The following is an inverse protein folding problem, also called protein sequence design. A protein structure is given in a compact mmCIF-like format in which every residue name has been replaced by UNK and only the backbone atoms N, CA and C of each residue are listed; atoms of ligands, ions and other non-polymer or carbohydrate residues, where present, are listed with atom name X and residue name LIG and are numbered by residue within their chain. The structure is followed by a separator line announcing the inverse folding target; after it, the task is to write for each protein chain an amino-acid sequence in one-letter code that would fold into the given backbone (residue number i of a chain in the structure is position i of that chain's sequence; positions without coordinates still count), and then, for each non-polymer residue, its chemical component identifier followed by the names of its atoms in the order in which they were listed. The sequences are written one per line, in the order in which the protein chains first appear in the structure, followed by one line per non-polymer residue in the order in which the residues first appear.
data_IF_911166484348
#
_entry.id   IF_911166484348
#
_cell.length_a   1.000
_cell.length_b   1.000
_cell.length_c   1.000
_cell.angle_alpha   90.00
_cell.angle_beta   90.00
_cell.angle_gamma   90.00
#
_symmetry.space_group_name_H-M   'P 1'
#
loop_
_entity.id
_entity.type
_entity.pdbx_description
1 polymer ?
#
# COMPACT_ATOMS: atom_id res chain seq x y z
N UNK A 1 -15.11 18.35 9.40
CA UNK A 1 -14.83 18.66 10.55
C UNK A 1 -13.62 18.07 10.84
N UNK A 2 -12.37 18.12 11.56
CA UNK A 2 -11.38 17.38 11.64
C UNK A 2 -12.09 16.34 13.05
N UNK A 3 -11.39 15.32 12.85
CA UNK A 3 -11.06 14.35 13.51
C UNK A 3 -10.21 14.23 14.72
N UNK A 4 -10.43 14.32 16.07
CA UNK A 4 -9.60 14.78 17.34
C UNK A 4 -9.08 12.89 17.61
N UNK A 5 -7.36 12.69 16.95
CA UNK A 5 -6.84 11.56 17.22
C UNK A 5 -5.57 12.10 18.09
N UNK A 6 -5.47 12.77 19.24
CA UNK A 6 -4.71 12.67 20.33
C UNK A 6 -3.67 11.37 20.48
N UNK A 7 -2.51 11.77 20.44
CA UNK A 7 -1.53 10.31 21.05
C UNK A 7 -0.75 10.69 22.28
N UNK A 8 -0.63 9.46 23.13
CA UNK A 8 0.08 9.31 23.68
C UNK A 8 1.77 9.39 23.59
N UNK A 9 2.71 10.36 23.54
CA UNK A 9 3.99 10.01 23.88
C UNK A 9 4.70 9.20 24.87
N UNK A 10 4.87 7.90 24.97
CA UNK A 10 4.97 7.27 26.47
C UNK A 10 6.29 7.27 26.79
N UNK A 11 7.02 8.00 27.59
CA UNK A 11 8.46 7.50 27.24
C UNK A 11 9.29 6.44 28.46
N UNK A 12 9.75 5.65 27.78
CA UNK A 12 10.13 4.38 29.00
C UNK A 12 11.06 3.63 29.60
N UNK A 13 11.57 3.29 30.21
CA UNK A 13 13.08 3.00 31.05
C UNK A 13 13.03 1.18 31.12
N UNK A 14 13.84 1.21 30.71
CA UNK A 14 14.23 -0.63 31.42
C UNK A 14 14.58 0.12 32.34
N UNK A 15 14.58 -1.40 33.30
CA UNK A 15 14.38 -1.52 34.91
C UNK A 15 15.93 -1.57 34.90
N UNK A 16 16.63 -0.70 36.28
CA UNK A 16 17.81 -0.68 36.31
C UNK A 16 18.73 0.31 35.02
N UNK A 17 18.06 1.10 34.36
CA UNK A 17 18.66 1.75 33.45
C UNK A 17 17.87 3.23 33.62
N UNK A 18 18.27 4.30 33.99
CA UNK A 18 17.59 5.72 34.23
C UNK A 18 18.17 6.56 33.16
N UNK A 19 18.94 6.10 32.01
CA UNK A 19 19.21 7.16 30.93
C UNK A 19 18.07 7.67 30.54
N UNK A 20 18.23 9.32 30.63
CA UNK A 20 16.46 10.06 29.15
C UNK A 20 17.53 10.72 28.56
N UNK A 21 18.25 10.02 27.21
CA UNK A 21 18.42 10.87 25.93
C UNK A 21 18.80 12.03 25.39
N UNK A 22 17.25 12.13 25.86
CA UNK A 22 16.28 13.21 24.70
C UNK A 22 15.71 14.44 26.01
N UNK A 23 15.83 15.93 25.87
CA UNK A 23 15.00 16.23 26.75
C UNK A 23 13.76 16.28 26.42
N UNK A 24 12.84 16.81 27.80
CA UNK A 24 11.15 17.32 27.30
C UNK A 24 11.04 18.15 26.09
N UNK A 25 11.88 19.33 26.10
CA UNK A 25 11.75 19.99 25.23
C UNK A 25 11.52 19.35 23.81
N UNK A 26 12.73 18.61 23.27
CA UNK A 26 12.38 17.88 22.02
C UNK A 26 11.17 17.31 21.97
N UNK A 27 10.42 16.39 23.23
CA UNK A 27 9.37 15.59 22.73
C UNK A 27 7.97 16.61 23.00
N UNK A 28 8.13 17.61 23.33
CA UNK A 28 7.15 18.20 23.64
C UNK A 28 6.99 19.03 22.40
N UNK A 29 8.23 19.63 21.73
CA UNK A 29 7.96 20.30 20.27
C UNK A 29 7.96 19.44 19.47
N UNK A 30 8.42 18.10 19.40
CA UNK A 30 8.15 17.00 18.28
C UNK A 30 6.93 16.61 18.22
N UNK A 31 5.96 16.57 19.29
CA UNK A 31 4.74 15.87 19.32
C UNK A 31 3.49 15.93 19.78
N UNK A 32 3.90 17.89 19.88
CA UNK A 32 2.70 18.56 20.17
C UNK A 32 2.93 19.94 19.29
N UNK A 33 1.92 20.81 19.47
CA UNK A 33 0.74 21.90 18.84
C UNK A 33 2.43 22.89 19.51
N UNK A 34 3.43 22.74 20.79
CA UNK A 34 4.37 23.45 20.97
C UNK A 34 5.71 23.73 19.74
N UNK A 35 5.60 22.97 18.77
CA UNK A 35 6.59 22.62 17.78
C UNK A 35 6.26 23.11 16.74
N UNK A 36 4.68 23.99 16.55
CA UNK A 36 4.70 24.17 15.46
C UNK A 36 5.36 25.11 14.22
N UNK A 37 5.50 24.91 12.95
CA UNK A 37 6.65 25.54 12.07
C UNK A 37 7.47 24.50 12.19
N UNK A 38 7.84 24.06 12.86
CA UNK A 38 9.63 22.78 12.59
C UNK A 38 8.78 21.28 11.68
N UNK A 39 8.52 20.75 11.21
CA UNK A 39 8.33 19.75 10.69
C UNK A 39 7.99 18.67 11.47
N UNK A 40 7.03 19.58 12.34
CA UNK A 40 6.80 17.99 13.64
C UNK A 40 5.78 16.74 13.38
N UNK A 41 5.63 16.05 14.09
CA UNK A 41 4.36 15.15 13.89
C UNK A 41 3.36 15.61 13.70
N UNK A 42 2.78 16.63 14.39
CA UNK A 42 1.14 17.17 14.36
C UNK A 42 1.27 17.68 12.95
N UNK A 43 2.74 18.63 12.51
CA UNK A 43 2.07 19.07 11.36
C UNK A 43 2.05 17.99 10.00
N UNK A 44 3.14 16.85 10.44
CA UNK A 44 2.77 16.03 9.08
C UNK A 44 1.55 15.05 9.86
N UNK A 45 0.70 14.67 9.87
CA UNK A 45 -0.61 14.31 10.10
C UNK A 45 -1.17 15.44 9.68
N UNK A 46 -1.24 16.70 9.94
CA UNK A 46 -2.15 17.58 9.83
C UNK A 46 -1.87 17.33 8.18
N UNK A 47 -0.83 17.85 7.33
CA UNK A 47 -0.65 17.72 6.24
C UNK A 47 -0.94 16.37 5.17
N UNK A 48 0.19 15.32 5.61
CA UNK A 48 -0.54 13.75 5.25
C UNK A 48 -2.61 13.75 5.15
N UNK A 49 -3.17 14.31 5.95
CA UNK A 49 -4.07 13.97 6.30
C UNK A 49 -5.41 14.91 5.91
N UNK A 50 -4.81 16.04 5.18
CA UNK A 50 -5.57 17.27 4.66
C UNK A 50 -6.35 17.68 5.71
N UNK A 51 -5.80 17.54 6.95
CA UNK A 51 -6.62 17.86 7.94
C UNK A 51 -7.54 17.50 8.75
N UNK A 52 -7.88 16.27 8.22
CA UNK A 52 -8.84 15.40 8.39
C UNK A 52 -8.74 14.75 9.87
N UNK A 53 -7.40 15.03 10.62
CA UNK A 53 -6.74 14.33 11.50
C UNK A 53 -6.05 15.77 12.45
N UNK A 54 -6.67 15.38 13.61
CA UNK A 54 -6.32 16.81 14.68
C UNK A 54 -5.35 15.79 16.03
N UNK A 55 -4.34 15.96 15.92
CA UNK A 55 -3.34 15.50 16.70
C UNK A 55 -2.44 16.54 17.97
N UNK A 56 -3.99 18.04 17.93
CA UNK A 56 -3.21 18.69 18.72
C UNK A 56 -3.57 18.67 20.33
N UNK A 57 -4.53 17.44 20.55
CA UNK A 57 -4.77 17.24 22.04
C UNK A 57 -3.57 15.92 22.98
N UNK A 58 -2.46 15.67 22.06
CA UNK A 58 -1.17 14.32 21.93
C UNK A 58 -0.47 15.17 23.31
N UNK A 59 -0.01 14.32 23.85
CA UNK A 59 0.11 14.56 26.14
C UNK A 59 1.86 13.81 25.79
N UNK A 60 2.67 14.57 26.30
CA UNK A 60 4.44 13.98 26.73
C UNK A 60 4.09 13.31 28.20
N UNK A 61 4.25 11.90 28.20
CA UNK A 61 4.43 11.34 29.56
C UNK A 61 5.55 12.26 30.38
N UNK A 62 5.86 11.54 31.70
CA UNK A 62 7.39 11.44 32.19
C UNK A 62 7.80 10.41 31.98
N UNK A 63 8.90 10.49 31.85
CA UNK A 63 9.66 8.93 31.98
C UNK A 63 9.19 7.98 33.10
N UNK A 64 8.92 6.84 32.61
CA UNK A 64 7.97 5.81 33.44
C UNK A 64 9.09 4.68 32.95
N UNK A 65 9.52 3.80 34.28
CA UNK A 65 10.20 2.68 34.08
C UNK A 65 9.24 1.11 33.89
N UNK A 66 9.54 0.69 32.83
CA UNK A 66 9.39 -0.76 32.76
C UNK A 66 9.57 -1.80 34.01
N UNK A 67 8.92 -3.07 34.22
CA UNK A 67 9.47 -3.73 35.01
C UNK A 67 10.31 -4.67 34.89
N UNK A 68 10.79 -4.83 33.38
CA UNK A 68 11.68 -5.91 32.57
C UNK A 68 12.92 -5.26 32.82
N UNK A 69 14.06 -6.04 32.58
CA UNK A 69 15.34 -5.29 32.04
C UNK A 69 15.27 -5.22 30.73
N UNK A 70 16.31 -4.50 30.06
CA UNK A 70 16.53 -5.21 28.54
C UNK A 70 16.95 -6.51 27.72
N UNK A 71 17.60 -6.61 28.54
CA UNK A 71 17.83 -8.19 28.30
C UNK A 71 16.54 -9.41 28.52
N UNK A 72 15.28 -8.75 29.09
CA UNK A 72 14.11 -9.86 29.01
C UNK A 72 13.59 -9.69 27.65
N UNK A 73 13.44 -8.36 26.80
CA UNK A 73 13.37 -8.08 25.62
C UNK A 73 14.11 -9.24 24.51
N UNK A 74 13.36 -9.55 23.66
CA UNK A 74 13.55 -10.84 22.38
C UNK A 74 13.45 -10.43 21.08
N UNK A 75 12.63 -8.85 21.03
CA UNK A 75 12.50 -8.75 19.68
C UNK A 75 11.07 -9.44 18.88
N UNK A 76 11.05 -9.66 17.63
CA UNK A 76 10.18 -9.36 16.51
C UNK A 76 9.97 -11.11 16.74
N UNK A 77 9.49 -11.94 17.48
CA UNK A 77 9.38 -13.73 17.88
C UNK A 77 8.28 -13.41 18.25
N UNK A 78 7.28 -14.59 17.20
CA UNK A 78 6.23 -14.91 17.83
C UNK A 78 5.35 -15.60 19.24
N UNK A 79 6.34 -16.04 19.48
CA UNK A 79 6.14 -16.49 20.96
C UNK A 79 7.04 -15.93 21.79
N UNK A 80 7.51 -15.32 22.81
CA UNK A 80 8.57 -14.90 23.84
C UNK A 80 9.11 -16.76 24.61
N UNK A 81 9.80 -16.60 24.82
CA UNK A 81 10.50 -18.01 25.93
C UNK A 81 9.82 -16.94 27.41
N UNK A 82 9.56 -18.05 28.29
CA UNK A 82 9.21 -18.04 29.85
C UNK A 82 9.75 -16.89 30.42
N UNK A 83 9.20 -15.98 30.60
CA UNK A 83 10.04 -14.73 31.73
C UNK A 83 10.69 -13.25 30.77
N UNK A 84 10.33 -13.89 29.21
CA UNK A 84 10.41 -12.90 28.52
C UNK A 84 9.24 -12.43 27.83
N UNK A 85 9.55 -11.36 26.93
CA UNK A 85 8.89 -10.13 26.58
C UNK A 85 9.52 -10.24 24.97
N UNK A 86 8.23 -10.44 24.12
CA UNK A 86 8.40 -9.82 22.96
C UNK A 86 8.00 -8.43 22.42
N UNK A 87 7.77 -8.19 21.27
CA UNK A 87 7.12 -6.82 20.76
C UNK A 87 5.68 -6.52 21.11
N UNK A 88 4.76 -7.82 21.01
CA UNK A 88 3.53 -7.07 21.43
C UNK A 88 3.84 -7.23 23.09
N UNK A 89 4.31 -7.94 24.07
CA UNK A 89 4.67 -7.72 25.53
C UNK A 89 5.37 -6.75 25.65
N UNK A 90 6.19 -5.97 25.09
CA UNK A 90 6.55 -4.49 25.35
C UNK A 90 5.67 -3.52 25.37
N UNK A 91 4.82 -3.66 24.36
CA UNK A 91 3.85 -2.44 23.92
C UNK A 91 2.49 -3.15 25.37
N UNK A 92 2.02 -4.51 25.87
CA UNK A 92 1.76 -4.42 26.90
C UNK A 92 1.96 -4.41 28.14
N UNK A 93 3.02 -4.32 28.58
CA UNK A 93 4.04 -3.29 29.85
C UNK A 93 4.02 -1.98 29.96
N UNK A 94 4.39 -1.44 28.49
CA UNK A 94 3.98 0.07 28.83
C UNK A 94 2.64 0.37 28.74
N UNK A 95 1.62 -0.26 28.25
CA UNK A 95 0.38 0.63 28.49
C UNK A 95 0.02 0.03 29.96
N UNK A 96 0.41 -0.84 30.39
CA UNK A 96 0.04 -1.43 32.03
C UNK A 96 1.17 -0.13 32.86
N UNK A 97 2.02 0.13 32.55
CA UNK A 97 3.00 1.11 33.02
C UNK A 97 2.10 2.52 33.06
N UNK A 98 1.80 2.91 31.45
CA UNK A 98 0.88 4.11 31.74
C UNK A 98 -0.25 4.39 32.58
N UNK A 99 -1.01 3.55 32.55
CA UNK A 99 -2.49 3.43 33.20
C UNK A 99 -2.21 3.61 34.92
N UNK A 100 -0.98 2.76 35.44
CA UNK A 100 -0.03 2.94 36.72
C UNK A 100 0.54 4.51 36.61
N UNK A 101 1.15 4.69 35.74
CA UNK A 101 1.28 6.83 36.02
C UNK A 101 0.51 7.71 36.04
N UNK A 102 -1.29 7.12 35.60
CA UNK A 102 -2.58 7.48 35.61
C UNK A 102 -2.54 8.55 34.40
N UNK A 103 -1.80 7.88 32.85
CA UNK A 103 -2.30 8.22 31.28
C UNK A 103 -3.50 6.94 31.22
N UNK A 104 -4.50 7.56 31.07
CA UNK A 104 -5.55 6.40 30.98
C UNK A 104 -5.48 6.25 29.50
N UNK A 105 -5.68 5.23 29.02
CA UNK A 105 -5.40 4.57 27.58
C UNK A 105 -6.32 5.05 26.51
N UNK A 106 -7.51 5.16 27.02
CA UNK A 106 -8.81 5.17 26.40
C UNK A 106 -8.59 6.86 25.97
N UNK A 107 -7.97 7.70 26.70
CA UNK A 107 -7.82 9.27 26.28
C UNK A 107 -7.16 9.39 24.94
N UNK A 108 -6.65 8.48 24.73
CA UNK A 108 -5.75 8.52 23.40
C UNK A 108 -5.91 7.46 22.07
N UNK A 109 -5.58 7.85 20.57
CA UNK A 109 -5.97 7.26 19.13
C UNK A 109 -4.60 6.01 19.59
N UNK A 110 -3.52 6.20 19.86
CA UNK A 110 -2.47 5.93 19.86
C UNK A 110 -1.52 5.89 21.09
N UNK A 111 0.02 5.33 21.23
CA UNK A 111 0.83 5.99 21.42
C UNK A 111 2.11 5.63 20.71
N UNK A 112 2.89 6.71 20.67
CA UNK A 112 4.28 6.40 20.29
C UNK A 112 4.98 5.87 21.83
N UNK A 113 5.71 5.04 21.94
CA UNK A 113 6.50 4.56 23.25
C UNK A 113 7.97 4.54 22.84
N UNK A 114 8.55 5.27 23.27
CA UNK A 114 9.98 6.04 23.34
C UNK A 114 10.59 5.03 24.02
N UNK A 115 11.59 4.41 23.90
CA UNK A 115 12.80 3.48 24.95
C UNK A 115 13.89 4.59 24.77
N UNK A 116 14.55 4.32 26.32
CA UNK A 116 15.77 5.07 26.58
C UNK A 116 16.74 4.76 26.18
N UNK A 117 16.90 3.08 25.59
CA UNK A 117 17.97 2.56 25.21
C UNK A 117 17.55 2.12 23.45
N UNK A 118 18.68 1.95 22.34
CA UNK A 118 18.40 1.03 21.64
C UNK A 118 17.69 -0.02 21.66
N UNK A 119 16.50 -0.19 21.11
CA UNK A 119 15.72 -1.33 21.48
C UNK A 119 15.15 -1.87 20.47
N UNK A 120 13.86 -1.03 19.22
CA UNK A 120 13.05 -1.80 17.96
C UNK A 120 12.66 -0.50 17.58
N UNK A 121 12.28 -0.52 16.48
CA UNK A 121 11.44 0.12 15.48
C UNK A 121 10.21 -0.69 14.73
N UNK A 122 9.10 0.04 15.31
CA UNK A 122 7.50 -0.82 14.88
C UNK A 122 6.33 -0.50 14.85
N UNK A 123 5.21 -0.34 13.82
CA UNK A 123 4.38 0.11 14.20
C UNK A 123 3.48 -0.74 14.02
N UNK A 124 2.18 -1.51 15.14
CA UNK A 124 1.13 -2.21 15.30
C UNK A 124 -0.08 -2.10 14.00
N UNK A 125 -0.12 -2.56 13.08
CA UNK A 125 -0.73 -2.42 11.99
C UNK A 125 -2.29 -2.73 12.98
N UNK A 126 -3.28 -1.23 12.65
CA UNK A 126 -4.96 -0.93 13.67
C UNK A 126 -4.53 -1.43 14.90
N UNK A 127 -3.24 -1.25 15.48
CA UNK A 127 -2.77 -1.69 16.92
C UNK A 127 -3.41 0.10 17.46
N UNK A 128 -2.33 0.06 18.60
CA UNK A 128 -2.35 0.81 19.43
C UNK A 128 -0.82 1.80 19.38
N UNK A 129 0.38 1.21 19.22
CA UNK A 129 1.72 1.86 19.49
C UNK A 129 2.62 1.40 18.25
N UNK A 130 3.19 2.77 18.17
CA UNK A 130 3.97 3.18 17.03
C UNK A 130 5.15 2.69 18.05
N UNK A 131 6.13 1.92 17.71
CA UNK A 131 7.26 1.85 19.13
C UNK A 131 8.76 2.24 18.50
N UNK A 132 9.65 3.19 19.21
CA UNK A 132 10.93 3.77 18.62
C UNK A 132 11.65 3.77 20.12
N UNK A 133 12.77 3.76 19.68
CA UNK A 133 13.58 4.65 20.52
C UNK A 133 14.84 6.10 20.45
N UNK A 134 15.92 6.31 21.33
CA UNK A 134 16.25 7.57 21.14
C UNK A 134 17.40 7.30 19.83
N UNK A 135 17.97 6.50 19.18
CA UNK A 135 18.47 6.09 17.83
C UNK A 135 17.49 6.69 16.83
N UNK A 136 16.42 6.20 16.80
CA UNK A 136 14.93 6.07 15.46
C UNK A 136 13.91 7.13 15.88
N UNK A 137 13.75 8.31 16.67
CA UNK A 137 12.76 8.90 17.22
C UNK A 137 13.08 10.09 16.19
N UNK A 138 12.81 10.06 15.13
CA UNK A 138 12.62 11.03 13.98
C UNK A 138 11.52 11.36 12.68
N UNK A 139 11.06 12.32 12.64
CA UNK A 139 9.74 12.26 11.84
C UNK A 139 9.67 11.58 10.52
N UNK A 140 10.76 10.93 9.95
CA UNK A 140 10.81 9.85 8.49
C UNK A 140 10.14 8.71 9.15
N UNK A 141 11.14 8.35 10.17
CA UNK A 141 10.53 7.13 10.57
C UNK A 141 9.38 6.62 11.23
N UNK A 142 8.93 7.70 12.18
CA UNK A 142 7.86 7.99 13.25
C UNK A 142 6.62 8.45 12.19
N UNK A 143 6.66 8.90 10.58
CA UNK A 143 5.84 9.27 9.92
C UNK A 143 5.30 7.44 9.20
N UNK A 144 5.92 6.60 8.97
CA UNK A 144 6.04 4.94 8.47
C UNK A 144 5.11 4.49 10.06
N UNK A 145 5.76 4.21 11.53
CA UNK A 145 5.20 3.74 12.39
C UNK A 145 4.03 3.85 12.73
N UNK A 146 3.58 5.24 12.73
CA UNK A 146 2.51 5.85 13.34
C UNK A 146 1.31 5.50 11.84
N UNK A 147 2.13 5.84 10.74
CA UNK A 147 0.92 5.70 9.92
C UNK A 147 0.51 3.89 9.86
N UNK A 148 1.02 2.84 10.55
CA UNK A 148 0.71 2.04 10.70
C UNK A 148 -0.06 1.76 11.37
N UNK A 149 -0.64 2.46 12.80
CA UNK A 149 -1.23 2.56 13.40
C UNK A 149 -2.82 2.79 12.94
N UNK A 150 -2.56 4.06 11.94
CA UNK A 150 -3.69 4.41 10.60
C UNK A 150 -4.11 3.22 9.73
N UNK A 151 -3.49 2.28 10.07
CA UNK A 151 -3.59 1.34 8.74
C UNK A 151 -2.83 1.19 7.56
N UNK A 152 -2.31 2.14 7.21
CA UNK A 152 -1.13 1.83 6.38
C UNK A 152 -0.74 0.87 6.31
N UNK A 153 -0.50 -0.29 5.38
CA UNK A 153 0.72 -0.72 4.47
C UNK A 153 1.77 0.20 3.69
N UNK A 154 2.81 -1.18 3.67
CA UNK A 154 3.97 -0.43 3.17
C UNK A 154 3.44 -0.53 1.51
N UNK A 155 4.04 0.72 0.60
CA UNK A 155 4.36 1.01 -0.72
C UNK A 155 4.94 0.14 -1.37
N UNK A 156 4.58 -0.09 -2.62
CA UNK A 156 5.10 -1.08 -3.85
C UNK A 156 5.35 -0.54 -4.96
N UNK A 157 6.01 -1.37 -5.89
CA UNK A 157 5.53 -1.13 -7.07
C UNK A 157 5.07 -2.23 -8.47
N UNK A 158 4.28 -1.80 -9.48
CA UNK A 158 3.53 -2.48 -9.87
C UNK A 158 4.60 -3.72 -10.66
N UNK A 159 6.01 -3.45 -11.18
CA UNK A 159 6.72 -4.40 -11.51
C UNK A 159 7.03 -5.21 -9.93
N UNK A 160 6.68 -5.61 -9.31
CA UNK A 160 7.03 -6.25 -7.79
C UNK A 160 5.86 -6.41 -7.25
N UNK A 161 4.35 -6.61 -7.37
CA UNK A 161 3.24 -6.21 -6.73
C UNK A 161 3.15 -6.52 -5.22
N UNK A 162 3.66 -7.52 -5.09
CA UNK A 162 4.11 -8.51 -3.51
C UNK A 162 5.39 -7.79 -2.50
N UNK A 163 6.20 -7.09 -3.06
CA UNK A 163 7.51 -6.79 -2.66
C UNK A 163 7.05 -5.22 -1.98
N UNK A 164 7.21 -5.57 -0.70
CA UNK A 164 7.04 -3.91 0.46
C UNK A 164 8.28 -2.72 0.46
N UNK A 165 8.10 -1.64 0.43
CA UNK A 165 9.20 -0.46 0.56
C UNK A 165 9.85 -0.22 -0.90
N UNK A 166 9.14 -0.15 -1.86
CA UNK A 166 9.41 -0.14 -3.44
C UNK A 166 9.21 1.22 -3.62
N UNK A 167 8.52 2.54 -3.25
CA UNK A 167 8.18 3.55 -3.59
C UNK A 167 8.58 4.81 -2.97
N UNK A 168 9.55 5.36 -3.53
CA UNK A 168 11.17 6.30 -3.25
C UNK A 168 10.03 7.70 -2.85
N UNK A 169 9.08 7.61 -3.25
CA UNK A 169 8.12 8.91 -2.88
C UNK A 169 7.05 9.33 -1.46
N UNK A 170 7.68 7.91 -1.15
CA UNK A 170 5.99 7.33 -0.11
C UNK A 170 6.88 7.55 1.14
N UNK A 171 6.14 7.98 2.17
CA UNK A 171 6.94 7.61 3.88
C UNK A 171 6.54 5.75 3.94
N UNK A 172 5.54 5.12 3.65
CA UNK A 172 5.53 3.71 3.53
C UNK A 172 6.56 3.20 3.00
N UNK A 173 7.76 3.32 2.67
CA UNK A 173 8.57 2.46 2.01
C UNK A 173 9.99 3.23 2.55
N UNK A 174 9.81 3.86 3.64
CA UNK A 174 11.17 4.13 4.53
C UNK A 174 12.41 3.59 4.41
N UNK A 175 11.84 1.82 4.57
CA UNK A 175 13.35 1.38 5.68
C UNK A 175 13.72 0.55 3.75
N UNK A 176 13.38 1.59 2.77
CA UNK A 176 13.90 1.48 1.38
C UNK A 176 14.57 2.64 1.13
N UNK A 177 14.31 3.42 -0.61
CA UNK A 177 15.55 4.28 -1.17
C UNK A 177 14.55 5.58 -1.50
N UNK A 178 13.65 5.89 0.07
CA UNK A 178 12.87 6.68 0.16
C UNK A 178 13.82 7.81 0.12
N UNK A 179 12.86 9.28 -0.65
CA UNK A 179 14.10 10.75 -0.81
C UNK A 179 13.75 11.31 0.80
N UNK A 180 14.24 11.13 1.56
CA UNK A 180 14.47 11.20 3.05
C UNK A 180 15.49 12.75 2.77
N UNK A 181 14.82 13.55 3.58
CA UNK A 181 16.11 14.73 4.14
C UNK A 181 17.01 13.89 5.18
N UNK A 182 18.51 14.24 5.42
CA UNK A 182 18.78 13.80 6.37
C UNK A 182 19.09 14.76 7.31
N UNK A 183 18.76 15.78 7.32
CA UNK A 183 19.11 16.73 8.18
C UNK A 183 17.38 18.15 8.32
N UNK A 184 17.24 17.53 9.58
CA UNK A 184 15.88 18.29 9.89
C UNK A 184 16.44 18.84 11.97
N UNK A 185 15.07 19.72 12.18
CA UNK A 185 15.07 20.05 13.51
C UNK A 185 15.12 18.66 14.78
N UNK A 186 14.21 17.57 13.89
CA UNK A 186 14.56 16.19 14.68
C UNK A 186 15.32 15.12 14.11
N UNK A 187 16.28 15.65 13.55
CA UNK A 187 16.58 14.43 12.72
C UNK A 187 16.15 13.89 11.01
N UNK A 188 16.11 13.19 10.79
CA UNK A 188 15.40 12.66 9.28
C UNK A 188 13.73 12.94 8.74
N UNK A 189 13.52 13.30 8.13
CA UNK A 189 11.78 13.60 8.41
C UNK A 189 11.78 13.93 6.51
N UNK A 190 10.73 13.89 5.80
CA UNK A 190 9.74 13.34 4.44
C UNK A 190 10.54 11.87 3.78
N UNK A 191 9.90 11.90 2.71
CA UNK A 191 8.90 12.19 2.26
C UNK A 191 7.74 11.97 3.22
N UNK A 192 6.06 12.74 2.16
CA UNK A 192 5.42 12.66 2.63
C UNK A 192 4.61 11.46 2.19
N UNK A 193 3.62 11.25 2.41
CA UNK A 193 2.29 10.63 1.76
C UNK A 193 1.99 10.51 0.60
N UNK A 194 1.63 9.40 -0.75
CA UNK A 194 1.19 9.53 -1.58
C UNK A 194 -0.05 9.44 -1.74
N UNK A 195 -0.95 10.05 -2.32
CA UNK A 195 -2.52 10.31 -3.16
C UNK A 195 -3.33 8.79 -2.51
N UNK A 196 -3.10 7.65 -2.92
CA UNK A 196 -3.04 6.37 -3.06
C UNK A 196 -3.92 6.23 -1.17
N UNK A 197 -2.31 6.18 -0.75
CA UNK A 197 -2.42 5.66 0.77
C UNK A 197 -3.25 7.09 1.41
N UNK A 198 -3.60 7.96 1.47
CA UNK A 198 -4.34 9.39 1.83
C UNK A 198 -5.99 8.56 1.56
N UNK A 199 -6.06 8.64 -0.11
CA UNK A 199 -7.50 8.38 -0.26
C UNK A 199 -8.13 6.85 0.24
N UNK A 200 -6.83 5.59 0.63
CA UNK A 200 -7.18 4.48 1.01
C UNK A 200 -7.91 4.66 2.84
N UNK A 201 -7.57 6.14 3.56
CA UNK A 201 -7.69 6.08 4.67
C UNK A 201 -8.82 7.32 5.07
N UNK A 202 -9.48 8.24 3.69
CA UNK A 202 -10.31 9.50 3.75
C UNK A 202 -10.00 10.50 4.05
N UNK A 203 -8.35 10.64 3.91
CA UNK A 203 -7.65 11.57 4.04
C UNK A 203 -7.08 12.24 2.91
N UNK A 204 -7.74 11.34 2.24
CA UNK A 204 -7.27 12.91 0.62
C UNK A 204 -8.50 14.12 0.28
N UNK A 205 -8.75 15.32 0.13
CA UNK A 205 -9.69 15.68 -0.19
C UNK A 205 -10.16 15.72 -1.19
N UNK A 206 -11.38 15.00 -1.25
CA UNK A 206 -11.98 14.74 -2.69
C UNK A 206 -12.62 15.84 -3.09
N UNK A 207 -12.80 17.64 -2.71
CA UNK A 207 -13.37 18.35 -2.99
C UNK A 207 -11.86 19.06 -4.00
N UNK A 208 -10.88 18.33 -4.02
CA UNK A 208 -9.74 19.04 -4.53
C UNK A 208 -9.59 17.58 -5.37
N UNK A 209 -9.98 16.73 -5.72
CA UNK A 209 -9.59 15.88 -6.53
C UNK A 209 -10.72 16.30 -7.83
N UNK A 210 -9.61 16.00 -9.50
CA UNK A 210 -10.98 16.01 -10.25
C UNK A 210 -10.80 14.38 -10.67
N UNK A 211 -11.88 13.83 -10.86
CA UNK A 211 -12.36 12.38 -11.43
C UNK A 211 -12.58 12.48 -13.16
N UNK A 212 -12.24 11.78 -13.79
CA UNK A 212 -12.37 11.29 -15.44
C UNK A 212 -13.02 9.79 -15.33
N UNK A 213 -14.45 10.02 -16.07
CA UNK A 213 -14.75 8.60 -16.89
C UNK A 213 -14.18 8.33 -17.57
N UNK A 214 -13.74 7.10 -17.72
CA UNK A 214 -13.12 6.32 -19.00
C UNK A 214 -14.29 5.80 -20.00
N UNK A 215 -15.52 5.78 -19.78
CA UNK A 215 -16.53 5.95 -20.60
C UNK A 215 -16.70 6.48 -21.64
N UNK A 216 -16.67 8.03 -21.26
CA UNK A 216 -16.83 9.37 -21.91
C UNK A 216 -15.86 9.32 -23.33
N UNK A 217 -14.94 8.62 -22.97
CA UNK A 217 -13.75 8.83 -24.36
C UNK A 217 -13.65 9.85 -24.49
N UNK A 218 -13.47 11.28 -23.29
CA UNK A 218 -13.12 12.43 -23.49
C UNK A 218 -11.45 12.91 -23.54
N UNK A 219 -11.18 13.90 -24.14
CA UNK A 219 -10.08 14.73 -24.04
C UNK A 219 -10.29 15.78 -22.83
N UNK A 220 -8.88 16.08 -22.30
CA UNK A 220 -9.43 17.18 -21.08
C UNK A 220 -7.58 17.45 -20.39
N UNK A 221 -7.84 18.58 -20.52
CA UNK A 221 -6.55 19.34 -19.69
C UNK A 221 -6.81 19.27 -18.59
N UNK A 222 -6.09 19.09 -17.88
CA UNK A 222 -5.98 18.99 -15.84
C UNK A 222 -4.74 19.55 -15.53
N UNK A 223 -4.74 20.81 -14.97
CA UNK A 223 -4.03 21.84 -13.96
C UNK A 223 -3.98 20.55 -12.61
N UNK A 224 -2.71 20.26 -11.97
CA UNK A 224 -2.16 19.80 -10.86
C UNK A 224 -1.58 20.80 -9.87
N UNK A 225 -1.86 21.22 -8.62
CA UNK A 225 -0.97 21.41 -7.81
C UNK A 225 -0.28 20.48 -7.05
N UNK A 226 0.55 20.45 -6.17
CA UNK A 226 1.75 19.86 -5.44
C UNK A 226 0.94 18.94 -4.15
N UNK A 227 0.79 17.66 -4.44
CA UNK A 227 -0.31 17.02 -3.92
C UNK A 227 -0.58 17.65 -2.13
N UNK A 228 0.51 17.90 -1.25
CA UNK A 228 -0.08 18.61 0.25
C UNK A 228 0.01 20.10 0.07
N UNK A 229 -0.05 20.95 -1.00
CA UNK A 229 0.18 22.55 -1.28
C UNK A 229 -1.26 22.75 -1.06
N UNK A 230 -2.00 22.43 -0.28
CA UNK A 230 -3.79 22.76 0.40
C UNK A 230 -3.97 24.47 0.16
N UNK A 231 -3.00 25.11 0.77
CA UNK A 231 -2.81 26.68 0.63
C UNK A 231 -3.21 27.39 -0.37
N UNK A 232 -2.50 26.48 -1.91
CA UNK A 232 -2.99 26.87 -3.54
C UNK A 232 -4.49 26.12 -4.06
N UNK A 233 -4.68 27.22 -5.05
CA UNK A 233 -6.24 26.80 -5.37
C UNK A 233 -5.97 25.74 -6.16
N UNK A 234 -6.55 25.03 -6.78
CA UNK A 234 -7.14 24.12 -7.75
C UNK A 234 -6.71 22.73 -7.47
N UNK A 235 -6.45 21.33 -7.88
CA UNK A 235 -6.64 20.23 -7.94
C UNK A 235 -5.20 19.53 -7.12
N UNK A 236 -5.80 18.69 -6.56
CA UNK A 236 -4.45 18.13 -5.94
C UNK A 236 -4.71 16.87 -6.59
N UNK A 237 -5.20 16.10 -7.23
CA UNK A 237 -5.11 14.85 -7.70
C UNK A 237 -5.86 14.49 -8.92
N UNK A 238 -5.46 13.67 -9.64
CA UNK A 238 -6.48 13.55 -10.58
C UNK A 238 -6.82 11.95 -10.70
N UNK A 239 -7.96 11.22 -10.80
CA UNK A 239 -8.41 10.38 -10.63
C UNK A 239 -9.01 9.81 -11.98
N UNK A 240 -8.67 8.76 -12.53
CA UNK A 240 -9.05 8.14 -13.73
C UNK A 240 -9.26 6.38 -13.30
N UNK A 241 -10.32 5.89 -12.95
CA UNK A 241 -10.96 4.40 -12.98
C UNK A 241 -10.48 4.04 -11.22
N UNK A 242 -8.98 3.44 -11.58
CA UNK A 242 -8.82 2.72 -10.07
C UNK A 242 -7.43 3.45 -9.75
N UNK A 243 -6.86 4.29 -10.80
CA UNK A 243 -5.96 5.26 -10.78
C UNK A 243 -5.53 6.19 -10.06
N UNK A 244 -4.66 7.09 -9.43
CA UNK A 244 -5.03 8.38 -8.87
C UNK A 244 -3.53 8.53 -9.45
N UNK A 245 -3.27 10.32 -9.49
CA UNK A 245 -2.35 10.79 -10.27
C UNK A 245 -1.83 12.09 -9.38
N UNK A 246 -1.06 12.62 -9.23
CA UNK A 246 -0.53 13.33 -8.41
C UNK A 246 1.02 13.97 -8.78
N UNK A 247 0.82 14.94 -8.48
CA UNK A 247 1.76 15.88 -8.40
C UNK A 247 2.70 16.41 -7.25
N UNK A 248 4.38 16.03 -7.28
CA UNK A 248 4.72 16.51 -5.81
C UNK A 248 5.84 17.37 -6.49
N UNK A 249 6.60 18.34 -5.73
CA UNK A 249 7.08 19.61 -5.82
C UNK A 249 8.22 19.30 -4.69
N UNK A 250 9.62 20.61 -4.55
CA UNK A 250 10.40 19.91 -4.10
C UNK A 250 10.51 20.90 -2.64
N UNK A 251 9.45 21.01 -2.00
CA UNK A 251 8.71 21.47 -0.97
C UNK A 251 8.31 21.17 0.34
N UNK A 252 7.99 21.30 1.13
CA UNK A 252 8.11 21.00 2.78
C UNK A 252 8.36 19.27 2.65
N UNK A 253 7.55 18.48 3.13
CA UNK A 253 7.72 17.16 3.44
C UNK A 253 8.33 16.49 2.22
N UNK A 254 8.25 17.07 0.65
CA UNK A 254 8.81 16.50 -0.34
C UNK A 254 10.62 16.84 -1.02
N UNK A 255 10.70 18.05 -0.06
CA UNK A 255 12.17 18.62 -0.19
C UNK A 255 13.24 18.01 -0.77
N UNK A 256 13.50 16.64 -0.62
CA UNK A 256 14.22 15.83 -0.73
C UNK A 256 14.61 14.93 -2.03
N UNK A 257 13.18 15.17 -2.48
CA UNK A 257 13.05 14.61 -3.96
C UNK A 257 13.37 15.09 -5.02
N UNK A 258 14.45 13.96 -5.88
CA UNK A 258 15.33 14.60 -7.10
C UNK A 258 15.27 15.85 -8.02
N UNK A 259 13.69 16.07 -8.38
CA UNK A 259 13.12 16.78 -9.33
C UNK A 259 11.63 16.72 -9.27
N UNK A 260 11.03 17.83 -9.57
CA UNK A 260 9.13 18.10 -9.20
C UNK A 260 8.83 16.73 -10.18
N UNK A 261 7.42 16.01 -10.15
CA UNK A 261 7.72 14.81 -10.85
C UNK A 261 5.90 14.38 -10.47
N UNK A 262 5.16 13.66 -11.51
CA UNK A 262 4.20 13.48 -11.95
C UNK A 262 3.82 11.72 -11.32
N UNK A 263 3.67 11.20 -10.45
CA UNK A 263 3.33 10.06 -10.28
C UNK A 263 1.53 9.30 -10.14
N UNK A 264 1.79 8.33 -10.51
CA UNK A 264 0.74 7.25 -11.06
C UNK A 264 0.42 5.82 -9.87
N UNK A 265 -0.45 6.23 -9.13
CA UNK A 265 -1.01 4.79 -7.85
C UNK A 265 -2.18 4.35 -8.17
N UNK A 266 -2.23 3.26 -7.86
CA UNK A 266 -3.41 2.21 -7.76
C UNK A 266 -3.28 1.96 -6.19
N UNK A 267 -4.56 1.09 -5.80
CA UNK A 267 -4.29 0.97 -4.48
C UNK A 267 -5.14 -0.20 -4.18
N UNK A 268 -4.68 -1.44 -4.25
CA UNK A 268 -4.96 -2.99 -3.69
C UNK A 268 -4.75 -3.55 -2.92
N UNK A 269 -5.61 -4.21 -1.93
CA UNK A 269 -5.35 -4.76 -0.86
C UNK A 269 -4.85 -4.13 0.08
N UNK A 270 -5.07 -2.86 0.25
CA UNK A 270 -4.68 -1.74 1.27
C UNK A 270 -3.08 -1.50 0.91
N UNK A 271 -2.79 -1.91 0.10
CA UNK A 271 -1.13 -1.34 -0.41
C UNK A 271 -1.63 -0.07 -1.59
N UNK A 272 -0.41 0.51 -1.50
CA UNK A 272 -0.51 1.66 -2.40
C UNK A 272 0.68 1.15 -3.40
N UNK A 273 0.70 1.38 -4.97
CA UNK A 273 1.17 0.51 -6.00
C UNK A 273 1.44 1.78 -6.66
N UNK A 274 3.05 2.13 -7.06
CA UNK A 274 3.26 3.07 -7.79
C UNK A 274 3.85 2.27 -9.62
N UNK A 275 3.35 3.04 -10.15
CA UNK A 275 2.87 2.32 -11.94
C UNK A 275 4.03 3.47 -12.69
N UNK A 276 4.69 2.21 -13.45
CA UNK A 276 5.47 3.19 -14.77
C UNK A 276 4.71 3.68 -16.00
N UNK A 277 5.14 4.41 -16.25
CA UNK A 277 5.21 5.12 -17.58
C UNK A 277 5.79 4.27 -18.87
N UNK A 278 5.27 4.79 -20.15
CA UNK A 278 6.10 3.64 -20.99
C UNK A 278 7.01 3.59 -21.66
N UNK A 279 7.78 4.64 -20.89
CA UNK A 279 9.62 4.30 -21.25
C UNK A 279 10.12 3.43 -19.44
N UNK A 280 9.25 3.08 -18.71
CA UNK A 280 9.52 2.08 -17.31
C UNK A 280 9.51 3.64 -16.28
N UNK A 281 9.93 4.70 -16.63
CA UNK A 281 10.13 5.21 -15.49
C UNK A 281 8.82 5.82 -14.21
N UNK A 282 9.10 5.55 -12.87
CA UNK A 282 8.05 5.62 -12.09
C UNK A 282 7.66 7.35 -11.99
N UNK A 283 8.78 8.02 -11.80
CA UNK A 283 8.37 9.28 -11.96
C UNK A 283 8.82 10.49 -13.49
N UNK A 284 7.34 10.75 -13.62
CA UNK A 284 6.96 11.12 -14.70
C UNK A 284 7.51 12.58 -15.06
N UNK A 285 7.84 12.85 -15.90
CA UNK A 285 8.38 14.60 -16.13
C UNK A 285 7.43 14.90 -17.73
N UNK A 286 7.75 16.03 -18.13
CA UNK A 286 6.88 16.69 -19.24
C UNK A 286 7.49 15.58 -20.68
N UNK A 287 6.09 15.56 -21.53
CA UNK A 287 6.80 14.60 -21.98
C UNK A 287 6.53 13.33 -22.44
N UNK A 288 6.39 12.52 -20.91
CA UNK A 288 6.16 11.54 -20.94
C UNK A 288 4.44 11.25 -20.79
N UNK A 289 4.20 9.74 -21.06
CA UNK A 289 2.89 9.07 -21.24
C UNK A 289 2.66 8.00 -20.50
N UNK A 290 1.49 7.87 -19.51
CA UNK A 290 1.23 7.03 -18.59
C UNK A 290 -0.23 6.17 -19.29
N UNK A 291 -0.40 4.91 -19.07
CA UNK A 291 -1.60 4.40 -19.31
C UNK A 291 -1.64 2.85 -18.45
N UNK A 292 -2.64 2.32 -18.38
CA UNK A 292 -2.88 1.31 -17.59
C UNK A 292 -2.42 0.00 -18.12
N UNK A 293 -2.16 -0.11 -19.49
CA UNK A 293 -2.48 -1.32 -20.50
C UNK A 293 -1.47 -0.38 -21.80
N UNK A 294 -0.79 -1.52 -22.73
CA UNK A 294 0.05 -0.61 -24.09
C UNK A 294 -1.32 -0.33 -24.91
N UNK A 295 -1.33 1.32 -25.72
CA UNK A 295 -2.31 1.58 -26.64
C UNK A 295 -2.26 0.60 -27.98
N UNK A 296 -3.85 -0.36 -27.56
CA UNK A 296 -3.88 -1.47 -28.33
C UNK A 296 -4.96 -0.63 -29.82
N UNK A 297 -5.35 0.37 -29.13
CA UNK A 297 -6.36 1.01 -30.95
C UNK A 297 -7.38 0.20 -30.85
N UNK A 298 -7.37 -0.96 -30.52
CA UNK A 298 -8.92 -1.70 -31.26
C UNK A 298 -10.13 -1.48 -29.80
N UNK A 299 -9.65 -1.64 -28.50
CA UNK A 299 -10.09 -1.58 -27.09
C UNK A 299 -10.46 0.29 -26.85
N UNK A 300 -11.34 0.25 -25.87
CA UNK A 300 -11.55 1.36 -25.42
C UNK A 300 -10.01 1.02 -24.08
N UNK A 301 -9.32 2.64 -24.38
CA UNK A 301 -8.22 3.13 -23.77
C UNK A 301 -7.76 4.38 -23.42
N UNK A 302 -7.54 4.91 -22.09
CA UNK A 302 -6.96 6.06 -21.46
C UNK A 302 -5.61 6.12 -21.38
N UNK A 303 -5.20 7.47 -21.49
CA UNK A 303 -3.64 8.11 -21.13
C UNK A 303 -3.54 9.29 -20.95
N UNK A 304 -2.74 9.76 -20.24
CA UNK A 304 -2.37 11.00 -19.09
C UNK A 304 -1.32 10.86 -19.78
N UNK A 305 -0.90 12.29 -20.56
CA UNK A 305 -0.21 13.17 -20.98
C UNK A 305 0.85 14.31 -19.94
N UNK A 306 2.19 14.34 -19.33
CA UNK A 306 2.76 15.36 -18.87
C UNK A 306 2.99 16.40 -19.71
N UNK A 307 2.40 17.01 -20.00
CA UNK A 307 1.94 18.31 -21.24
C UNK A 307 3.80 19.35 -20.22
N UNK A 308 3.65 19.76 -18.90
CA UNK A 308 4.51 20.65 -18.56
C UNK A 308 4.43 20.68 -17.10
N UNK A 309 5.52 20.97 -16.28
CA UNK A 309 6.09 20.53 -15.27
C UNK A 309 6.62 22.34 -15.10
N UNK A 310 6.01 23.45 -14.29
CA UNK A 310 6.10 24.54 -14.06
C UNK A 310 6.58 24.52 -12.60
N UNK A 311 7.97 24.82 -12.08
CA UNK A 311 8.06 25.14 -10.83
C UNK A 311 8.18 26.52 -10.23
N UNK A 312 8.06 27.52 -10.98
CA UNK A 312 7.79 28.96 -10.62
C UNK A 312 6.23 28.60 -10.17
N UNK A 313 5.57 28.61 -11.37
CA UNK A 313 3.83 28.48 -10.75
C UNK A 313 3.51 27.14 -9.45
N UNK A 314 4.25 26.28 -9.41
CA UNK A 314 4.05 25.27 -9.00
C UNK A 314 2.82 24.36 -9.62
N UNK A 315 3.22 24.03 -10.81
CA UNK A 315 1.86 23.08 -11.70
C UNK A 315 2.43 21.98 -12.42
N UNK A 316 1.36 21.15 -12.43
CA UNK A 316 1.58 20.64 -13.43
C UNK A 316 0.42 20.17 -14.49
N UNK A 317 0.44 20.17 -15.87
CA UNK A 317 -0.33 20.55 -16.73
C UNK A 317 -0.09 18.73 -17.35
N UNK A 318 -1.60 18.76 -17.42
CA UNK A 318 -2.16 17.17 -17.75
C UNK A 318 -2.37 16.92 -18.81
N UNK A 319 -2.24 16.49 -20.30
CA UNK A 319 -3.54 15.86 -21.00
C UNK A 319 -4.11 14.56 -20.57
N UNK A 320 -5.57 14.16 -20.54
CA UNK A 320 -6.18 12.71 -20.58
C UNK A 320 -6.97 13.08 -21.94
N UNK A 321 -6.43 11.63 -22.35
CA UNK A 321 -7.27 11.22 -23.51
C UNK A 321 -7.94 9.64 -23.45
N UNK A 322 -9.39 9.79 -23.49
CA UNK A 322 -9.26 8.48 -23.65
C UNK A 322 -9.96 8.03 -25.16
N UNK A 323 -10.17 7.07 -25.33
CA UNK A 323 -10.59 5.93 -26.98
C UNK A 323 -11.65 5.42 -26.98
N UNK A 324 -13.06 5.29 -27.28
CA UNK A 324 -13.80 4.48 -27.51
C UNK A 324 -13.22 3.01 -27.68
N UNK A 325 -11.68 2.57 -28.40
CA UNK A 325 -11.63 1.43 -29.44
C UNK A 325 -12.62 1.42 -30.09
N UNK A 326 -12.16 0.59 -31.55
CA UNK A 326 -13.31 0.18 -32.38
C UNK A 326 -14.18 -0.70 -32.09
N UNK A 327 -15.77 0.24 -32.54
CA UNK A 327 -16.97 -0.69 -32.41
C UNK A 327 -16.86 -1.95 -33.55
N UNK A 328 -16.89 -3.11 -32.86
CA UNK A 328 -16.46 -4.32 -33.39
C UNK A 328 -17.79 -4.87 -33.69
N UNK A 329 -19.28 -4.43 -33.67
CA UNK A 329 -20.38 -4.70 -34.30
C UNK A 329 -20.65 -6.45 -34.05
N UNK A 330 -20.13 -6.88 -33.43
CA UNK A 330 -20.46 -8.79 -33.56
C UNK A 330 -19.27 -9.67 -34.38
N UNK A 331 -18.40 -8.81 -34.66
CA UNK A 331 -16.99 -9.01 -35.20
C UNK A 331 -16.45 -9.75 -33.80
N UNK A 332 -16.46 -10.99 -34.17
CA UNK A 332 -14.89 -12.22 -33.45
C UNK A 332 -14.02 -11.91 -34.13
N UNK A 333 -12.73 -11.36 -33.62
CA UNK A 333 -11.35 -11.30 -34.79
C UNK A 333 -11.04 -12.79 -35.12
N UNK A 334 -11.37 -13.05 -35.88
CA UNK A 334 -10.74 -14.63 -36.16
C UNK A 334 -9.89 -14.39 -36.82
N UNK A 335 -8.83 -14.38 -36.54
CA UNK A 335 -7.90 -13.88 -36.96
C UNK A 335 -6.90 -13.22 -35.99
N UNK A 336 -5.90 -13.72 -35.85
CA UNK A 336 -4.82 -13.41 -34.89
C UNK A 336 -4.86 -13.99 -33.92
N UNK A 337 -3.56 -14.59 -32.63
CA UNK A 337 -3.89 -15.32 -31.82
C UNK A 337 -5.00 -14.64 -31.02
N UNK A 338 -5.85 -15.39 -30.12
CA UNK A 338 -6.61 -15.04 -29.12
C UNK A 338 -5.63 -15.06 -28.07
N UNK A 339 -4.99 -13.53 -27.81
CA UNK A 339 -3.96 -13.55 -26.81
C UNK A 339 -2.97 -13.15 -27.84
N UNK A 340 -2.24 -11.95 -28.18
CA UNK A 340 -1.19 -12.18 -27.26
C UNK A 340 -0.60 -11.85 -25.78
N UNK A 341 -0.05 -12.94 -25.21
CA UNK A 341 0.75 -12.57 -23.86
C UNK A 341 2.09 -11.87 -24.48
N UNK A 342 2.53 -11.31 -23.29
CA UNK A 342 4.01 -10.17 -23.19
C UNK A 342 4.45 -11.23 -22.60
N UNK A 343 5.68 -11.21 -22.43
CA UNK A 343 6.33 -11.94 -21.98
C UNK A 343 6.64 -12.84 -20.56
N UNK A 344 5.74 -11.68 -19.80
CA UNK A 344 5.93 -11.85 -18.03
C UNK A 344 4.93 -12.95 -17.87
N UNK A 345 3.44 -13.22 -18.65
CA UNK A 345 2.07 -13.50 -18.61
C UNK A 345 0.15 -13.29 -18.29
N UNK A 346 0.74 -11.77 -18.76
CA UNK A 346 -0.49 -11.14 -18.66
C UNK A 346 -1.21 -11.23 -19.60
N UNK A 347 -2.54 -10.16 -19.89
CA UNK A 347 -3.29 -10.10 -21.19
C UNK A 347 -5.00 -9.63 -20.85
N UNK A 348 -5.75 -10.49 -22.22
CA UNK A 348 -7.31 -9.83 -21.61
C UNK A 348 -7.95 -10.94 -22.37
N UNK A 349 -9.22 -10.95 -22.25
CA UNK A 349 -10.60 -11.87 -22.85
C UNK A 349 -12.04 -10.90 -23.28
N UNK A 350 -11.51 -11.15 -24.41
CA UNK A 350 -13.06 -10.30 -25.18
C UNK A 350 -13.94 -11.24 -25.47
N UNK A 351 -15.19 -11.06 -24.91
CA UNK A 351 -16.71 -11.75 -25.48
C UNK A 351 -18.18 -10.81 -25.44
N UNK A 352 -18.38 -11.15 -26.73
CA UNK A 352 -19.97 -10.26 -27.08
C UNK A 352 -19.79 -8.46 -26.43
N UNK A 353 -18.52 -7.91 -26.59
CA UNK A 353 -18.43 -6.34 -26.33
C UNK A 353 -17.58 -6.13 -24.95
N UNK A 354 -17.65 -7.37 -23.99
CA UNK A 354 -16.92 -7.48 -22.60
C UNK A 354 -16.17 -7.74 -22.50
N UNK A 355 -15.28 -6.76 -22.25
CA UNK A 355 -13.53 -7.28 -22.00
C UNK A 355 -12.78 -7.20 -20.79
N UNK A 356 -12.80 -8.36 -20.58
CA UNK A 356 -11.84 -8.88 -18.90
C UNK A 356 -10.18 -8.77 -19.30
N UNK A 357 -9.55 -8.21 -18.53
CA UNK A 357 -8.42 -7.76 -18.52
C UNK A 357 -7.78 -9.02 -17.31
N UNK A 358 -6.75 -9.96 -17.80
CA UNK A 358 -6.17 -10.77 -17.00
C UNK A 358 -4.78 -10.19 -16.72
N UNK A 359 -4.14 -10.61 -15.22
CA UNK A 359 -2.75 -10.38 -14.73
C UNK A 359 -2.16 -12.42 -14.57
N UNK A 360 -0.80 -12.70 -15.24
CA UNK A 360 0.06 -13.56 -14.63
C UNK A 360 -0.76 -14.27 -13.37
N UNK A 361 -1.27 -15.32 -13.56
CA UNK A 361 -1.65 -16.04 -11.67
C UNK A 361 -3.33 -16.01 -11.63
N UNK A 362 -4.17 -15.20 -12.75
CA UNK A 362 -5.49 -14.84 -12.44
C UNK A 362 -5.91 -16.55 -12.62
N UNK A 363 -6.71 -16.93 -12.05
CA UNK A 363 -7.44 -18.12 -11.58
C UNK A 363 -8.32 -18.08 -12.75
N UNK A 364 -8.65 -17.38 -13.72
CA UNK A 364 -9.68 -17.36 -14.67
C UNK A 364 -9.03 -17.89 -15.91
N UNK A 365 -7.65 -17.46 -16.19
CA UNK A 365 -6.68 -17.28 -17.31
C UNK A 365 -6.28 -19.55 -16.86
N UNK A 366 -6.23 -19.48 -15.99
CA UNK A 366 -5.88 -20.97 -15.77
C UNK A 366 -7.36 -21.98 -16.25
N UNK A 367 -8.51 -21.58 -15.65
CA UNK A 367 -9.60 -21.72 -15.91
C UNK A 367 -9.68 -22.01 -17.52
N UNK A 368 -9.40 -20.93 -18.73
CA UNK A 368 -9.41 -20.93 -19.83
C UNK A 368 -8.50 -21.74 -20.57
N UNK A 369 -7.09 -22.15 -19.58
CA UNK A 369 -6.54 -23.12 -20.38
C UNK A 369 -6.73 -24.64 -20.38
N UNK A 370 -7.94 -25.50 -19.30
CA UNK A 370 -8.19 -25.90 -18.94
C UNK A 370 -9.57 -26.70 -19.87
N UNK A 371 -10.02 -25.25 -20.28
CA UNK A 371 -11.39 -25.61 -21.17
C UNK A 371 -10.39 -25.79 -22.42
N UNK A 372 -9.63 -24.76 -22.96
CA UNK A 372 -9.01 -25.30 -24.32
C UNK A 372 -8.18 -26.11 -24.43
N UNK A 373 -7.90 -27.02 -23.22
CA UNK A 373 -7.39 -28.43 -22.61
C UNK A 373 -8.57 -29.26 -23.32
N UNK A 374 -9.48 -29.61 -22.95
CA UNK A 374 -10.39 -30.08 -22.72
C UNK A 374 -11.09 -30.24 -24.34
N UNK A 375 -11.43 -29.31 -24.61
CA UNK A 375 -11.20 -29.10 -26.56
C UNK A 375 -10.12 -29.60 -27.40
N UNK A 376 -9.30 -29.61 -27.07
CA UNK A 376 -8.31 -30.13 -27.85
C UNK A 376 -8.19 -31.44 -27.71
N UNK A 377 -8.25 -32.30 -26.38
CA UNK A 377 -8.47 -33.55 -26.15
C UNK A 377 -9.62 -34.11 -27.12
N UNK A 378 -10.23 -33.63 -27.38
CA UNK A 378 -11.60 -34.55 -28.72
C UNK A 378 -10.26 -34.68 -29.90
N UNK A 379 -9.67 -33.98 -30.28
CA UNK A 379 -8.56 -34.25 -31.28
C UNK A 379 -7.88 -35.66 -31.16
N UNK A 380 -7.75 -36.37 -30.04
CA UNK A 380 -7.06 -37.01 -29.54
C UNK A 380 -7.52 -38.92 -29.66
N UNK A 381 -6.54 -39.56 -30.66
CA UNK A 381 -7.11 -40.93 -31.09
C UNK A 381 -7.32 -41.63 -30.01
N UNK A 382 -6.15 -41.54 -29.38
CA UNK A 382 -6.49 -42.78 -28.03
C UNK A 382 -7.17 -42.37 -26.78
N UNK A 383 -7.87 -43.28 -26.91
CA UNK A 383 -9.43 -42.96 -26.28
C UNK A 383 -9.30 -43.32 -24.59
N UNK A 384 -7.98 -43.63 -24.06
CA UNK A 384 -7.96 -43.94 -22.67
C UNK A 384 -7.00 -42.16 -22.31
N UNK A 385 -6.07 -41.78 -23.23
CA UNK A 385 -5.11 -40.69 -23.24
C UNK A 385 -6.34 -39.79 -23.03
N UNK A 386 -7.49 -39.38 -24.29
CA UNK A 386 -8.43 -38.84 -23.90
C UNK A 386 -9.42 -38.29 -22.93
N UNK A 387 -10.11 -40.29 -22.45
CA UNK A 387 -10.49 -39.54 -21.01
C UNK A 387 -9.67 -39.45 -20.16
N UNK A 388 -8.65 -39.64 -19.74
CA UNK A 388 -7.53 -38.96 -18.98
C UNK A 388 -7.60 -37.32 -18.93
N UNK A 389 -7.14 -36.84 -19.82
CA UNK A 389 -6.91 -35.42 -20.05
C UNK A 389 -8.46 -34.80 -19.76
N UNK A 390 -9.17 -35.14 -20.52
CA UNK A 390 -11.20 -34.71 -19.95
C UNK A 390 -11.04 -34.73 -18.82
N UNK A 391 -10.56 -35.63 -17.92
CA UNK A 391 -11.05 -35.71 -16.56
C UNK A 391 -10.38 -35.24 -15.60
N UNK A 392 -9.29 -34.76 -15.95
CA UNK A 392 -8.11 -33.57 -15.36
C UNK A 392 -8.28 -32.43 -15.26
N UNK A 393 -8.87 -31.68 -16.83
CA UNK A 393 -9.32 -30.68 -17.31
C UNK A 393 -10.73 -30.38 -16.42
N UNK A 394 -11.72 -31.58 -16.48
CA UNK A 394 -12.63 -31.22 -15.57
C UNK A 394 -12.82 -31.11 -14.26
N UNK A 395 -11.84 -31.79 -13.82
CA UNK A 395 -11.49 -31.81 -12.36
C UNK A 395 -11.21 -30.57 -11.87
N UNK A 396 -10.39 -29.81 -12.61
CA UNK A 396 -9.48 -28.33 -12.13
C UNK A 396 -10.81 -27.45 -12.54
N UNK A 397 -11.25 -27.26 -13.42
CA UNK A 397 -12.65 -26.53 -13.84
C UNK A 397 -13.39 -26.35 -12.75
N UNK A 398 -13.45 -27.80 -12.10
CA UNK A 398 -14.21 -27.90 -10.95
C UNK A 398 -13.97 -27.27 -9.48
N UNK A 399 -13.00 -27.11 -9.52
CA UNK A 399 -11.76 -26.43 -8.28
C UNK A 399 -11.87 -25.20 -8.11
N UNK A 400 -11.92 -24.85 -9.53
CA UNK A 400 -12.17 -23.49 -9.32
C UNK A 400 -13.63 -22.52 -9.34
N UNK A 401 -14.51 -23.61 -9.69
CA UNK A 401 -15.80 -23.10 -9.20
C UNK A 401 -16.22 -23.61 -7.95
N UNK A 402 -16.01 -24.68 -7.50
CA UNK A 402 -15.82 -24.31 -6.24
C UNK A 402 -14.89 -23.59 -4.80
N UNK A 403 -14.08 -23.02 -5.58
CA UNK A 403 -13.29 -22.00 -4.75
C UNK A 403 -14.19 -20.49 -5.00
N UNK A 404 -14.65 -20.13 -5.47
CA UNK A 404 -15.56 -19.01 -6.08
C UNK A 404 -16.76 -19.33 -5.25
N UNK A 405 -17.48 -20.63 -5.27
CA UNK A 405 -18.71 -20.32 -4.61
C UNK A 405 -18.90 -20.28 -2.91
N UNK A 406 -17.10 -20.44 -2.49
CA UNK A 406 -16.93 -20.37 -1.20
C UNK A 406 -16.68 -18.68 -0.66
N UNK A 407 -15.97 -18.43 -1.50
CA UNK A 407 -15.82 -17.12 -1.17
C UNK A 407 -17.56 -16.14 -1.38
N UNK A 408 -18.52 -16.52 -2.57
CA UNK A 408 -19.37 -16.13 -2.28
C UNK A 408 -20.40 -16.55 -1.04
N UNK A 409 -20.08 -17.93 -0.46
CA UNK A 409 -21.26 -18.23 0.34
C UNK A 409 -20.30 -18.93 1.46
N UNK A 410 -19.51 -18.22 2.30
CA UNK A 410 -19.21 -18.34 3.52
C UNK A 410 -20.14 -19.75 4.54
N UNK A 411 -18.97 -20.90 4.37
CA UNK A 411 -20.02 -21.74 5.04
C UNK A 411 -20.67 -22.79 4.10
N UNK A 412 -20.57 -22.72 2.94
CA UNK A 412 -21.12 -24.10 2.26
C UNK A 412 -19.93 -25.23 1.53
N UNK A 413 -20.85 -26.02 1.91
CA UNK A 413 -19.99 -27.45 2.03
C UNK A 413 -19.41 -27.86 0.51
N UNK A 414 -18.11 -28.44 0.47
CA UNK A 414 -17.61 -28.95 -0.33
C UNK A 414 -18.10 -29.99 -1.39
N UNK A 415 -18.73 -30.09 -2.61
CA UNK A 415 -19.77 -30.96 -3.54
C UNK A 415 -18.59 -31.88 -3.74
N UNK A 416 -16.97 -32.11 -4.21
CA UNK A 416 -16.16 -32.52 -4.45
C UNK A 416 -15.39 -33.52 -3.57
N UNK A 417 -15.94 -35.04 -3.40
CA UNK A 417 -15.28 -35.93 -2.88
C UNK A 417 -13.62 -35.73 -3.13
N UNK A 418 -12.73 -35.67 -2.45
CA UNK A 418 -11.44 -35.86 -2.68
C UNK A 418 -11.43 -37.00 -2.37
N UNK A 419 -10.89 -38.09 -3.51
CA UNK A 419 -10.59 -39.60 -3.45
C UNK A 419 -9.49 -39.73 -1.91
N UNK A 420 -9.86 -40.24 -1.45
CA UNK A 420 -9.05 -40.79 0.40
C UNK A 420 -7.71 -41.09 -0.78
N UNK A 421 -6.66 -40.35 0.52
CA UNK A 421 -5.32 -40.74 -0.11
C UNK A 421 -5.37 -42.51 -0.55
N UNK A 422 -4.55 -42.72 -1.60
CA UNK A 422 -4.37 -44.72 -1.32
C UNK A 422 -3.11 -45.12 -0.55
N UNK A 423 -3.81 -45.64 0.51
CA UNK A 423 -3.05 -46.25 1.97
C UNK A 423 -2.07 -47.59 0.79
N UNK A 424 -0.81 -46.74 0.45
CA UNK A 424 0.71 -47.80 0.15
C UNK A 424 0.50 -49.08 1.09
N UNK A 425 -0.16 -49.72 0.56
CA UNK A 425 -0.18 -51.12 1.18
C UNK A 425 1.43 -51.59 0.92
N UNK A 426 2.31 -51.97 1.13
CA UNK A 426 3.36 -52.54 1.05
C UNK A 426 3.10 -53.74 1.04
N UNK A 427 3.63 -54.61 -0.10
CA UNK A 427 3.55 -56.08 0.18
C UNK A 427 4.63 -56.90 0.47
N UNK A 428 3.85 -57.42 1.53
CA UNK A 428 4.67 -58.20 2.39
C UNK A 428 5.74 -59.64 1.42
N UNK A 429 6.48 -59.29 1.63
CA UNK A 429 7.73 -60.71 0.43
C UNK A 429 7.49 -61.42 1.67
N UNK A 430 7.35 -62.93 1.60
CA UNK A 430 7.57 -63.76 2.55
C UNK A 430 8.67 -64.91 1.73
N UNK A 431 9.93 -65.00 2.12
CA UNK A 431 10.64 -65.85 2.98
C UNK A 431 11.78 -65.42 2.96
#
# INVERSE_FOLDING_TARGET
MAISTPWLILRCKWKGTDAEPLSDTYFENMFTAAGAGTHNMVEFFDRMSHGTLDLTGSKVSAWISLPYEQADYVGNVSTAPQGKINRTGLVEAARQAADDAGYSTADFTGAVIVMNTATDLFGQQNGWAAVCDSTNVHPALLGQEMGHVYGLDHSRRADQPDADYLDDWDVMSTWGSCHINTVGPYGAWGPGLNAANMRGRGWLDRARVKSMSTDAFTSASVELRPLHARELPGYLALEVGDFIIEYRDRTGWDSAIPEPVVLVHSFVDNHSVLQPSHSGSYGLTAGDVWSPWPDTRDLPYFQVHVDAIDEASRTATLSFSGHAGRDLQGEIPVGGNLGLPWVDGGGFIGIDGHVLVVTRGDAIVDSLRQLISLHLAETVTDSKLRANLQRQSLTELSRFVDTRRRMLFPGAVSTIRTPAPRTTEFPVSRR
#
